data_IF_513555659543
#
_entry.id   IF_513555659543
#
_cell.length_a   1.000
_cell.length_b   1.000
_cell.length_c   1.000
_cell.angle_alpha   90.00
_cell.angle_beta   90.00
_cell.angle_gamma   90.00
#
_symmetry.space_group_name_H-M   'P 1'
#
loop_
_entity.id
_entity.type
_entity.pdbx_description
1 polymer ?
#
# COMPACT_ATOMS: atom_id res chain seq x y z
N UNK A 1 -9.90 15.23 -26.46
CA UNK A 1 -9.91 14.58 -25.25
C UNK A 1 -10.83 14.66 -24.22
N UNK A 2 -12.30 14.10 -23.85
CA UNK A 2 -13.37 14.65 -23.14
C UNK A 2 -13.29 15.10 -22.09
N UNK A 3 -13.60 16.19 -21.93
CA UNK A 3 -13.93 17.11 -20.23
C UNK A 3 -14.06 16.08 -19.08
N UNK A 4 -12.76 16.00 -18.47
CA UNK A 4 -12.44 15.03 -17.69
C UNK A 4 -13.61 15.85 -16.11
N UNK A 5 -14.62 14.74 -15.76
CA UNK A 5 -15.67 15.10 -15.10
C UNK A 5 -15.05 15.28 -13.68
N UNK A 6 -15.93 15.89 -12.91
CA UNK A 6 -15.21 16.46 -11.40
C UNK A 6 -14.78 15.18 -10.72
N UNK A 7 -15.77 13.99 -10.37
CA UNK A 7 -15.72 13.23 -9.64
C UNK A 7 -14.01 12.34 -10.18
N UNK A 8 -13.78 12.30 -11.18
CA UNK A 8 -12.55 11.21 -11.91
C UNK A 8 -11.38 12.66 -11.45
N UNK A 9 -11.69 14.20 -12.23
CA UNK A 9 -10.69 14.46 -11.27
C UNK A 9 -10.16 14.53 -9.95
N UNK A 10 -10.83 14.32 -9.06
CA UNK A 10 -10.75 14.50 -7.64
C UNK A 10 -10.11 12.87 -6.76
N UNK A 11 -10.56 11.88 -7.97
CA UNK A 11 -9.94 10.91 -7.75
C UNK A 11 -8.61 10.68 -7.87
N UNK A 12 -7.98 11.02 -9.50
CA UNK A 12 -6.80 10.94 -10.05
C UNK A 12 -5.89 11.32 -9.32
N UNK A 13 -6.38 13.08 -9.06
CA UNK A 13 -5.52 13.88 -7.99
C UNK A 13 -5.00 13.56 -6.42
N UNK A 14 -6.39 12.40 -5.88
CA UNK A 14 -5.94 11.54 -4.85
C UNK A 14 -4.93 10.51 -5.13
N UNK A 15 -4.83 10.02 -5.99
CA UNK A 15 -4.20 8.66 -6.51
C UNK A 15 -3.18 9.18 -6.36
N UNK A 16 -2.81 10.25 -7.73
CA UNK A 16 -1.33 10.84 -7.82
C UNK A 16 -1.08 11.29 -6.84
N UNK A 17 -0.98 11.86 -5.61
CA UNK A 17 -0.65 12.32 -4.23
C UNK A 17 -0.30 10.65 -3.60
N UNK A 18 -0.81 9.60 -3.62
CA UNK A 18 -0.82 8.88 -3.18
C UNK A 18 0.70 8.04 -3.44
N UNK A 19 0.39 8.04 -4.95
CA UNK A 19 1.53 7.05 -5.78
C UNK A 19 2.57 8.07 -5.37
N UNK A 20 2.78 9.14 -5.58
CA UNK A 20 3.64 10.17 -4.94
C UNK A 20 4.49 9.71 -3.79
N UNK A 21 4.06 9.48 -2.49
CA UNK A 21 4.01 9.19 -1.75
C UNK A 21 4.60 7.48 -1.24
N UNK A 22 3.79 6.16 -2.12
CA UNK A 22 4.13 5.57 -2.28
C UNK A 22 6.11 5.29 -3.06
N UNK A 23 6.03 5.61 -4.25
CA UNK A 23 7.32 6.03 -4.85
C UNK A 23 7.87 6.62 -3.92
N UNK A 24 7.80 7.56 -3.07
CA UNK A 24 8.78 8.00 -2.64
C UNK A 24 9.28 7.06 -1.24
N UNK A 25 8.65 6.22 -0.73
CA UNK A 25 8.94 5.63 0.01
C UNK A 25 9.79 4.39 -0.04
N UNK A 26 9.30 3.53 -1.36
CA UNK A 26 10.49 2.85 -1.95
C UNK A 26 11.42 3.33 -2.43
N UNK A 27 11.82 4.39 -3.12
CA UNK A 27 12.85 4.84 -3.62
C UNK A 27 13.54 5.25 -2.48
N UNK A 28 13.56 5.04 -1.43
CA UNK A 28 13.81 6.07 -0.24
C UNK A 28 14.53 4.73 0.26
N UNK A 29 14.00 3.52 0.45
CA UNK A 29 14.63 1.98 0.52
C UNK A 29 15.89 1.62 -0.46
N UNK A 30 15.69 1.72 -2.06
CA UNK A 30 16.21 1.46 -3.27
C UNK A 30 17.71 2.23 -2.47
N UNK A 31 17.48 3.49 -2.50
CA UNK A 31 18.44 4.29 -2.06
C UNK A 31 19.47 4.24 -0.73
N UNK A 32 18.99 4.23 -0.02
CA UNK A 32 19.67 3.31 1.58
C UNK A 32 20.30 2.09 1.16
N UNK A 33 19.68 1.19 0.63
CA UNK A 33 20.65 -0.35 0.29
C UNK A 33 21.80 -0.03 -0.60
N UNK A 34 21.16 0.96 -1.58
CA UNK A 34 22.66 1.10 -2.67
C UNK A 34 23.78 2.14 -2.14
N UNK A 35 23.63 2.32 -1.60
CA UNK A 35 24.29 3.73 0.05
C UNK A 35 25.05 2.45 0.60
N UNK A 36 24.62 2.04 1.42
CA UNK A 36 24.88 0.29 2.09
C UNK A 36 25.95 -0.65 1.47
N UNK A 37 25.67 -0.37 -0.17
CA UNK A 37 26.26 -1.70 -1.02
C UNK A 37 25.78 -2.85 -0.91
N UNK A 38 24.53 -2.49 -0.65
CA UNK A 38 23.54 -3.98 -0.71
C UNK A 38 22.64 -4.30 -1.79
N UNK A 39 21.96 -5.39 -2.02
CA UNK A 39 21.05 -5.35 -3.43
C UNK A 39 19.65 -5.02 -2.55
N UNK A 40 18.70 -3.97 -3.06
CA UNK A 40 17.61 -3.69 -2.69
C UNK A 40 16.78 -4.76 -3.18
N UNK A 41 15.45 -5.10 -2.55
CA UNK A 41 14.54 -6.20 -2.62
C UNK A 41 14.14 -5.81 -3.96
N UNK A 42 13.91 -6.84 -4.94
CA UNK A 42 13.61 -6.85 -6.09
C UNK A 42 11.81 -6.09 -6.78
N UNK A 43 11.27 -7.07 -5.33
CA UNK A 43 9.63 -6.16 -5.07
C UNK A 43 9.51 -4.73 -5.13
N UNK A 44 10.45 -4.18 -3.88
CA UNK A 44 10.33 -2.54 -3.90
C UNK A 44 10.82 -2.15 -5.49
N UNK A 45 11.71 -2.87 -5.71
CA UNK A 45 12.04 -1.91 -7.60
C UNK A 45 10.84 -1.85 -8.58
N UNK A 46 10.28 -3.41 -8.12
CA UNK A 46 8.94 -3.57 -9.11
C UNK A 46 7.58 -2.55 -8.76
N UNK A 47 7.46 -2.25 -7.22
CA UNK A 47 6.70 -1.68 -6.44
C UNK A 47 6.46 0.00 -7.01
N UNK A 48 8.10 0.40 -7.82
CA UNK A 48 8.44 2.22 -7.78
C UNK A 48 7.94 1.50 -9.78
N UNK A 49 8.46 0.75 -10.32
CA UNK A 49 7.99 1.13 -11.47
C UNK A 49 6.79 0.94 -11.87
N UNK A 50 5.59 0.65 -11.10
CA UNK A 50 4.03 0.14 -10.96
C UNK A 50 3.85 2.05 -10.43
N UNK A 51 4.63 2.77 -9.49
CA UNK A 51 4.14 3.67 -8.98
C UNK A 51 4.60 4.55 -9.85
N UNK A 52 5.60 4.79 -10.91
CA UNK A 52 5.97 5.84 -11.82
C UNK A 52 5.12 5.73 -13.10
N UNK A 53 4.78 4.85 -13.61
CA UNK A 53 4.07 4.43 -15.05
C UNK A 53 2.81 5.28 -14.53
N UNK A 54 1.87 4.56 -13.01
CA UNK A 54 0.42 5.13 -13.00
C UNK A 54 0.62 6.82 -12.58
N UNK A 55 1.53 7.32 -11.98
CA UNK A 55 1.86 8.97 -11.66
C UNK A 55 1.94 9.79 -12.73
N UNK A 56 2.73 8.86 -14.04
CA UNK A 56 3.08 9.74 -15.23
C UNK A 56 1.83 9.69 -15.90
N UNK A 57 0.81 8.63 -16.20
CA UNK A 57 -0.59 8.47 -16.83
C UNK A 57 -1.70 9.47 -15.76
N UNK A 58 -1.85 9.34 -14.79
CA UNK A 58 -2.76 10.27 -13.63
C UNK A 58 -1.95 11.74 -14.46
N UNK A 59 -0.61 11.77 -14.73
CA UNK A 59 -0.45 13.78 -14.75
C UNK A 59 -1.22 14.10 -16.14
N UNK A 60 -0.73 12.98 -17.18
CA UNK A 60 -1.54 13.04 -18.42
C UNK A 60 -2.60 12.99 -18.81
N UNK A 61 -3.52 12.24 -18.10
CA UNK A 61 -5.28 12.12 -18.14
C UNK A 61 -5.45 13.46 -17.20
N UNK A 62 -4.85 14.03 -16.26
CA UNK A 62 -5.51 15.44 -15.57
C UNK A 62 -4.82 16.66 -16.09
N UNK A 63 -4.00 16.48 -17.28
CA UNK A 63 -3.48 17.44 -18.16
C UNK A 63 -3.04 18.79 -17.12
N UNK A 64 -3.03 20.24 -17.51
CA UNK A 64 -2.51 20.81 -16.78
C UNK A 64 -2.55 20.50 -15.01
N UNK A 65 -3.80 19.85 -14.97
CA UNK A 65 -3.75 19.85 -13.14
C UNK A 65 -2.29 18.60 -12.82
N UNK A 66 -2.29 17.80 -13.89
CA UNK A 66 -1.26 16.91 -13.69
C UNK A 66 0.00 16.87 -13.69
N UNK A 67 0.06 18.15 -13.82
CA UNK A 67 1.55 18.40 -14.62
C UNK A 67 3.20 18.36 -13.33
N UNK A 68 2.36 18.65 -12.39
CA UNK A 68 3.60 17.76 -10.85
C UNK A 68 3.32 16.66 -11.07
N UNK A 69 2.07 16.08 -11.46
CA UNK A 69 2.89 14.39 -11.51
C UNK A 69 3.65 14.00 -12.52
N UNK A 70 3.42 14.10 -13.61
CA UNK A 70 4.14 14.15 -14.77
C UNK A 70 5.66 14.24 -14.89
N UNK A 71 5.83 15.69 -14.19
CA UNK A 71 7.25 15.84 -14.05
C UNK A 71 8.04 15.18 -13.17
N UNK A 72 7.17 15.05 -11.79
CA UNK A 72 7.68 14.45 -10.78
C UNK A 72 8.04 13.06 -11.36
N UNK A 73 6.82 12.26 -12.09
CA UNK A 73 7.23 10.69 -12.75
C UNK A 73 8.44 10.78 -13.43
N UNK A 74 8.53 11.92 -14.09
CA UNK A 74 9.90 11.37 -14.89
C UNK A 74 11.08 11.70 -14.38
N UNK A 75 11.12 12.46 -13.66
CA UNK A 75 12.07 12.66 -12.83
C UNK A 75 12.46 11.57 -12.20
N UNK A 76 11.62 11.18 -11.32
CA UNK A 76 12.04 9.56 -10.55
C UNK A 76 12.36 8.26 -11.20
N UNK A 77 11.76 8.04 -12.68
CA UNK A 77 12.10 7.28 -13.28
C UNK A 77 13.36 7.44 -13.95
N UNK A 78 14.18 8.52 -14.17
CA UNK A 78 15.47 9.16 -14.80
C UNK A 78 16.24 8.78 -13.17
N UNK A 79 15.63 8.16 -11.66
CA UNK A 79 17.20 7.97 -10.98
C UNK A 79 17.57 7.06 -11.53
N UNK A 80 19.10 7.03 -11.11
CA UNK A 80 19.86 5.92 -11.41
C UNK A 80 19.56 4.82 -11.10
N UNK A 81 19.16 4.35 -9.79
CA UNK A 81 18.73 2.66 -9.49
C UNK A 81 17.11 2.49 -10.60
N UNK A 82 17.10 3.54 -11.34
CA UNK A 82 15.53 3.34 -12.09
C UNK A 82 15.83 3.30 -14.05
N UNK A 83 16.96 3.81 -14.03
CA UNK A 83 17.82 4.59 -15.30
C UNK A 83 17.35 3.23 -16.81
N UNK A 84 17.86 1.94 -16.15
CA UNK A 84 17.57 0.91 -16.72
C UNK A 84 16.05 0.44 -17.43
N UNK A 85 14.98 1.08 -16.97
CA UNK A 85 13.74 0.89 -16.94
C UNK A 85 12.73 1.90 -17.30
N UNK A 86 13.58 3.17 -18.18
CA UNK A 86 12.67 4.63 -18.37
C UNK A 86 12.03 4.43 -19.50
N UNK A 87 12.43 3.42 -20.27
CA UNK A 87 11.56 3.40 -21.60
C UNK A 87 10.11 2.13 -21.32
N UNK A 88 10.04 0.93 -20.62
CA UNK A 88 9.70 0.67 -20.07
C UNK A 88 8.15 0.89 -19.26
N UNK A 89 9.25 2.14 -18.65
CA UNK A 89 7.78 3.18 -17.80
C UNK A 89 7.28 4.21 -18.63
N UNK A 90 7.54 4.72 -19.24
CA UNK A 90 6.70 5.47 -20.45
C UNK A 90 6.21 5.09 -21.23
N UNK A 91 6.30 3.44 -22.04
CA UNK A 91 5.54 2.99 -22.80
C UNK A 91 3.88 2.48 -21.46
N UNK A 92 4.68 1.86 -20.70
CA UNK A 92 3.41 1.29 -19.92
C UNK A 92 2.42 2.72 -19.19
N UNK A 93 3.21 3.79 -19.11
CA UNK A 93 2.17 4.93 -18.75
C UNK A 93 1.33 5.26 -19.75
N UNK A 94 1.87 5.62 -21.18
CA UNK A 94 1.27 5.31 -22.47
C UNK A 94 0.07 4.39 -22.05
N UNK A 95 -0.05 3.37 -22.29
CA UNK A 95 -0.52 2.03 -22.26
C UNK A 95 -1.99 1.87 -21.33
N UNK A 96 -1.86 2.84 -19.77
CA UNK A 96 -2.78 3.17 -19.20
C UNK A 96 -3.74 4.35 -19.86
N UNK A 97 -3.11 5.14 -20.27
CA UNK A 97 -3.81 6.49 -21.08
C UNK A 97 -4.88 5.82 -22.23
N UNK A 98 -4.36 5.19 -22.68
CA UNK A 98 -4.98 4.38 -23.90
C UNK A 98 -6.22 3.91 -23.19
N UNK A 99 -5.90 2.79 -21.84
CA UNK A 99 -6.88 2.10 -21.41
C UNK A 99 -8.33 3.22 -20.25
N UNK A 100 -7.70 4.61 -20.10
CA UNK A 100 -8.12 5.58 -19.91
C UNK A 100 -9.08 6.11 -20.91
N UNK A 101 -8.51 6.12 -22.49
CA UNK A 101 -9.51 6.93 -23.21
C UNK A 101 -10.72 5.65 -23.84
N UNK A 102 -9.93 4.81 -23.79
CA UNK A 102 -11.16 3.49 -24.13
C UNK A 102 -12.45 3.43 -23.18
N UNK A 103 -12.04 3.44 -21.81
CA UNK A 103 -13.05 3.65 -21.11
C UNK A 103 -13.64 4.69 -21.32
N UNK A 104 -13.44 6.40 -21.76
CA UNK A 104 -14.28 7.65 -21.88
C UNK A 104 -15.01 6.65 -23.22
N UNK A 105 -14.75 6.19 -24.06
CA UNK A 105 -15.54 5.86 -25.42
C UNK A 105 -16.31 5.21 -25.40
N UNK A 106 -16.10 3.91 -24.45
CA UNK A 106 -17.28 2.63 -24.33
C UNK A 106 -18.30 3.15 -23.12
N UNK A 107 -17.60 3.95 -22.63
CA UNK A 107 -18.41 4.38 -21.08
C UNK A 107 -18.18 3.42 -19.81
N UNK A 108 -18.35 4.07 -18.57
CA UNK A 108 -17.93 3.63 -17.53
C UNK A 108 -18.48 1.96 -17.00
N UNK A 109 -20.18 2.03 -17.32
CA UNK A 109 -21.04 0.53 -17.38
C UNK A 109 -19.91 -0.58 -17.91
N UNK A 110 -19.72 -0.28 -19.46
CA UNK A 110 -19.09 -1.29 -20.30
C UNK A 110 -18.05 -1.97 -20.12
N UNK A 111 -17.13 -0.35 -19.74
CA UNK A 111 -15.36 -0.53 -19.14
C UNK A 111 -15.50 -1.39 -17.27
N UNK A 112 -16.27 -1.03 -17.37
CA UNK A 112 -16.55 -2.07 -15.32
C UNK A 112 -16.66 -3.34 -15.76
N UNK A 113 -17.87 -4.35 -16.85
CA UNK A 113 -17.90 -5.11 -17.02
C UNK A 113 -16.87 -5.82 -17.80
N UNK A 114 -15.71 -4.99 -18.45
CA UNK A 114 -14.93 -5.47 -19.17
C UNK A 114 -13.90 -5.77 -18.10
N UNK A 115 -13.37 -4.65 -17.41
CA UNK A 115 -12.45 -5.45 -16.25
C UNK A 115 -12.69 -6.18 -14.98
N UNK A 116 -14.23 -6.31 -14.71
CA UNK A 116 -14.47 -7.62 -14.26
C UNK A 116 -14.56 -8.80 -14.43
N UNK A 117 -14.54 -8.98 -16.05
CA UNK A 117 -13.97 -10.18 -16.59
C UNK A 117 -12.71 -10.28 -16.49
N UNK A 118 -12.05 -9.28 -16.71
CA UNK A 118 -10.60 -9.78 -16.70
C UNK A 118 -9.90 -10.12 -15.66
N UNK A 119 -10.65 -9.30 -14.18
CA UNK A 119 -10.29 -9.60 -12.99
C UNK A 119 -10.87 -10.99 -12.85
N UNK A 120 -11.47 -11.52 -12.97
CA UNK A 120 -11.90 -13.26 -13.05
C UNK A 120 -11.01 -13.89 -13.15
N UNK A 121 -10.85 -13.58 -14.49
CA UNK A 121 -10.06 -14.48 -15.24
C UNK A 121 -8.26 -14.99 -14.79
N UNK A 122 -8.30 -13.45 -14.32
CA UNK A 122 -6.75 -13.54 -13.12
C UNK A 122 -6.32 -13.92 -11.92
N UNK A 123 -7.86 -14.12 -11.23
CA UNK A 123 -8.21 -14.41 -9.89
C UNK A 123 -8.38 -16.14 -10.27
N UNK A 124 -8.99 -16.39 -11.15
CA UNK A 124 -8.38 -17.90 -11.25
C UNK A 124 -6.92 -18.22 -11.13
N UNK A 125 -6.47 -17.54 -12.35
CA UNK A 125 -5.18 -17.82 -12.51
C UNK A 125 -4.05 -18.16 -11.22
N UNK A 126 -4.32 -17.01 -10.16
CA UNK A 126 -3.96 -16.58 -8.96
C UNK A 126 -4.53 -18.18 -7.82
N UNK A 127 -5.44 -18.18 -7.51
CA UNK A 127 -5.97 -19.28 -7.13
C UNK A 127 -5.65 -20.66 -7.39
N UNK A 128 -4.79 -20.88 -8.47
CA UNK A 128 -4.08 -22.02 -8.86
C UNK A 128 -2.56 -21.88 -8.19
N UNK A 129 -2.35 -20.74 -7.83
CA UNK A 129 -0.85 -20.53 -7.18
C UNK A 129 -0.33 -20.74 -6.25
N UNK A 130 1.45 -20.70 -5.74
CA UNK A 130 1.10 -20.79 -4.30
C UNK A 130 0.69 -19.96 -3.80
N UNK A 131 0.39 -19.99 -2.39
CA UNK A 131 -0.39 -19.14 -1.24
C UNK A 131 1.05 -17.56 -0.86
N UNK A 132 2.02 -18.34 -1.05
CA UNK A 132 3.59 -18.03 -0.38
C UNK A 132 4.40 -17.07 -1.51
N UNK A 133 3.52 -16.73 -2.70
CA UNK A 133 4.14 -16.05 -4.19
C UNK A 133 3.91 -14.85 -3.72
N UNK A 134 5.06 -14.30 -3.64
CA UNK A 134 5.35 -13.17 -3.67
C UNK A 134 5.06 -11.90 -4.57
N UNK A 135 5.40 -12.87 -5.97
CA UNK A 135 4.99 -11.53 -7.23
C UNK A 135 3.54 -12.07 -7.60
N UNK A 136 2.90 -12.82 -7.06
CA UNK A 136 1.19 -12.55 -7.21
C UNK A 136 0.67 -11.58 -6.18
N UNK A 137 1.79 -11.48 -5.28
CA UNK A 137 0.71 -10.26 -3.87
C UNK A 137 0.73 -8.67 -4.91
N UNK A 138 2.42 -8.70 -5.38
CA UNK A 138 2.53 -7.83 -5.61
C UNK A 138 1.82 -7.68 -6.54
N UNK A 139 1.49 -8.12 -8.11
CA UNK A 139 0.62 -8.15 -8.85
C UNK A 139 -0.52 -7.62 -8.40
N UNK A 140 -1.32 -8.21 -7.74
CA UNK A 140 -2.73 -7.61 -7.28
C UNK A 140 -2.71 -6.04 -6.56
N UNK A 141 -1.67 -5.46 -5.65
CA UNK A 141 -1.73 -4.64 -5.48
C UNK A 141 -1.54 -3.64 -6.39
N UNK A 142 -0.79 -3.75 -8.04
CA UNK A 142 -0.97 -2.95 -8.77
C UNK A 142 -2.09 -3.31 -9.49
N UNK A 143 -2.58 -4.45 -9.79
CA UNK A 143 -4.20 -4.41 -10.41
C UNK A 143 -5.16 -3.15 -9.37
N UNK A 144 -4.95 -3.13 -8.16
CA UNK A 144 -6.09 -2.26 -7.44
C UNK A 144 -5.79 -1.19 -7.92
N UNK A 145 -4.20 -0.41 -7.82
CA UNK A 145 -4.01 0.32 -7.99
C UNK A 145 -4.73 1.54 -9.31
N UNK A 146 -4.28 0.42 -10.87
CA UNK A 146 -4.93 0.68 -12.15
C UNK A 146 -6.46 0.50 -12.27
N UNK A 147 -7.14 -0.36 -11.97
CA UNK A 147 -8.88 -0.58 -11.58
C UNK A 147 -9.26 0.68 -11.01
N UNK A 148 -9.14 -0.14 -9.33
CA UNK A 148 -10.07 1.00 -8.63
C UNK A 148 -9.35 2.59 -8.47
N UNK A 149 -8.25 3.16 -8.67
CA UNK A 149 -8.05 4.03 -7.64
C UNK A 149 -7.37 4.88 -9.15
N UNK A 150 -6.67 4.47 -10.33
CA UNK A 150 -6.67 5.11 -11.37
C UNK A 150 -8.11 5.03 -13.01
N UNK A 151 -8.44 4.26 -12.81
CA UNK A 151 -9.84 3.77 -13.90
C UNK A 151 -11.35 4.14 -13.22
N UNK A 152 -11.38 4.03 -12.07
CA UNK A 152 -12.20 4.34 -10.83
C UNK A 152 -13.12 2.97 -11.23
N UNK A 153 -13.05 1.86 -11.93
CA UNK A 153 -13.27 0.52 -11.46
C UNK A 153 -13.87 -0.01 -10.43
N UNK A 154 -15.04 0.12 -9.84
CA UNK A 154 -14.71 -0.81 -8.29
C UNK A 154 -14.44 -2.70 -8.74
N UNK A 155 -13.33 -2.66 -7.64
CA UNK A 155 -13.52 -4.16 -7.86
C UNK A 155 -14.44 -4.54 -6.76
N UNK A 156 -14.79 -5.98 -6.87
CA UNK A 156 -15.47 -6.78 -6.01
C UNK A 156 -14.93 -7.33 -4.25
N UNK A 157 -13.44 -6.74 -4.02
CA UNK A 157 -13.00 -6.79 -2.75
C UNK A 157 -13.68 -6.50 -1.90
N UNK A 158 -14.77 -5.81 -1.95
CA UNK A 158 -15.68 -5.75 -0.77
C UNK A 158 -15.71 -6.83 -0.04
N UNK A 159 -16.57 -7.78 -0.94
CA UNK A 159 -16.77 -9.01 -0.26
C UNK A 159 -15.80 -10.03 0.81
N UNK A 160 -14.72 -9.52 1.14
CA UNK A 160 -13.91 -9.26 1.41
C UNK A 160 -13.39 -8.60 2.76
N UNK A 161 -14.34 -7.64 3.05
CA UNK A 161 -14.49 -7.26 3.95
C UNK A 161 -14.24 -5.41 4.04
N UNK A 162 -14.23 -4.46 4.99
CA UNK A 162 -13.53 -3.31 4.99
C UNK A 162 -12.36 -2.73 4.37
N UNK A 163 -12.66 -1.80 3.20
CA UNK A 163 -11.37 -1.44 2.42
C UNK A 163 -10.73 -0.64 4.02
N UNK A 164 -9.23 -0.66 4.44
CA UNK A 164 -8.22 0.00 5.08
C UNK A 164 -6.84 0.46 4.55
N UNK A 165 -6.99 2.09 4.28
CA UNK A 165 -5.81 2.26 3.63
C UNK A 165 -4.98 2.81 4.60
N UNK A 166 -3.38 2.43 3.89
CA UNK A 166 -2.43 3.43 4.56
C UNK A 166 -2.45 4.82 4.29
N UNK A 167 -2.92 5.79 6.06
CA UNK A 167 -2.70 6.94 5.84
C UNK A 167 -1.69 7.76 5.33
N UNK A 168 -0.45 6.79 4.90
CA UNK A 168 0.72 8.10 4.40
C UNK A 168 0.78 8.07 2.46
N UNK A 169 0.71 6.29 2.51
CA UNK A 169 0.62 6.58 1.08
C UNK A 169 -0.60 5.83 0.40
N UNK A 170 -1.35 5.13 0.64
CA UNK A 170 -2.66 5.19 0.38
C UNK A 170 -2.85 3.38 0.05
N UNK A 171 -2.03 2.72 0.16
CA UNK A 171 -1.77 1.32 -0.04
C UNK A 171 -2.68 0.80 0.70
N UNK A 172 -3.45 -0.30 0.30
CA UNK A 172 -4.65 -1.17 0.77
C UNK A 172 -3.77 -2.23 1.95
N UNK A 173 -4.63 -2.24 2.46
CA UNK A 173 -4.96 -4.04 3.37
C UNK A 173 -6.13 -4.69 2.50
N UNK A 174 -6.00 -6.19 2.39
CA UNK A 174 -7.39 -6.80 1.96
C UNK A 174 -7.20 -7.25 3.32
N UNK A 175 -8.67 -7.47 3.67
CA UNK A 175 -8.97 -8.57 4.48
C UNK A 175 -8.52 -9.94 4.32
N UNK A 176 -8.57 -10.46 3.10
CA UNK A 176 -8.29 -11.55 2.53
C UNK A 176 -6.44 -11.90 2.89
N UNK A 177 -6.02 -10.78 2.94
CA UNK A 177 -4.28 -11.49 2.94
C UNK A 177 -4.25 -10.15 4.94
N UNK A 178 -3.82 -11.96 5.44
CA UNK A 178 -3.42 -11.35 6.75
C UNK A 178 -2.22 -10.87 7.49
N UNK A 179 -1.39 -11.47 5.94
CA UNK A 179 -0.56 -10.56 6.31
C UNK A 179 0.20 -9.22 5.80
N UNK A 180 -0.75 -8.50 5.46
CA UNK A 180 -0.83 -7.09 5.65
C UNK A 180 -1.59 -6.50 6.77
N UNK A 181 -1.41 -6.52 8.12
CA UNK A 181 -2.04 -6.09 8.85
C UNK A 181 -1.78 -4.60 8.77
N UNK A 182 -2.31 -3.70 8.88
CA UNK A 182 -1.88 -2.18 9.07
C UNK A 182 -1.49 -1.51 10.72
N UNK A 183 -0.44 -1.42 10.88
CA UNK A 183 0.07 -0.75 12.01
C UNK A 183 -0.93 0.41 12.16
N UNK A 184 -1.54 0.83 13.47
CA UNK A 184 -2.43 1.60 14.19
C UNK A 184 -1.25 2.59 14.69
N UNK A 185 -1.68 3.95 14.62
CA UNK A 185 -0.81 5.34 15.47
C UNK A 185 -1.04 4.78 16.85
N UNK A 186 0.57 4.05 17.73
CA UNK A 186 0.31 4.15 18.72
C UNK A 186 -0.74 5.34 20.05
N UNK A 187 -0.59 6.05 19.16
CA UNK A 187 -0.98 7.83 20.17
C UNK A 187 -2.42 8.03 20.15
N UNK A 188 -2.84 7.70 18.35
CA UNK A 188 -4.49 8.38 18.25
C UNK A 188 -5.37 6.76 18.29
N UNK A 189 -4.69 6.02 17.86
CA UNK A 189 -5.27 4.40 17.24
C UNK A 189 -6.10 5.43 16.40
N UNK A 190 -5.97 6.25 15.21
CA UNK A 190 -6.94 6.41 14.01
C UNK A 190 -6.01 6.12 12.74
N UNK A 191 -5.07 6.93 12.88
CA UNK A 191 -3.95 6.18 11.62
C UNK A 191 -3.69 5.06 11.21
N UNK A 192 -3.19 5.03 10.00
CA UNK A 192 -3.50 3.72 9.88
C UNK A 192 -1.85 3.50 9.13
N UNK A 193 -1.08 2.88 8.94
CA UNK A 193 0.39 2.24 8.37
C UNK A 193 0.87 1.09 7.47
N UNK A 194 1.37 1.30 6.61
CA UNK A 194 1.77 0.04 6.22
C UNK A 194 2.44 -0.72 6.30
N UNK A 195 3.65 0.22 7.50
CA UNK A 195 4.74 -0.29 8.66
C UNK A 195 5.48 1.11 9.25
N UNK A 196 6.59 0.68 9.27
CA UNK A 196 6.40 1.53 10.75
C UNK A 196 7.42 2.99 9.63
N UNK A 197 8.07 2.83 8.64
CA UNK A 197 8.31 3.54 7.74
C UNK A 197 7.45 4.68 7.21
N UNK A 198 6.32 4.05 6.59
CA UNK A 198 5.10 5.02 6.74
C UNK A 198 4.69 5.56 7.77
N UNK A 199 4.81 5.73 9.06
CA UNK A 199 4.53 5.79 10.06
C UNK A 199 5.47 7.15 10.45
N UNK A 200 6.48 7.22 10.12
CA UNK A 200 7.66 7.95 10.36
C UNK A 200 8.08 9.01 9.09
N UNK A 201 7.94 8.95 8.21
CA UNK A 201 7.63 9.42 7.05
C UNK A 201 5.96 10.53 6.83
N UNK A 202 5.05 9.86 8.07
CA UNK A 202 4.05 10.63 7.90
C UNK A 202 3.97 11.62 8.95
N UNK A 203 4.93 11.03 10.11
CA UNK A 203 5.29 11.45 11.55
C UNK A 203 4.93 13.54 11.37
N UNK A 204 5.69 13.96 10.42
CA UNK A 204 5.64 15.34 10.04
C UNK A 204 4.12 16.27 10.03
N UNK A 205 3.17 15.67 9.23
CA UNK A 205 2.20 16.21 8.84
C UNK A 205 1.11 15.21 9.78
N UNK A 206 1.38 14.25 10.36
CA UNK A 206 -0.10 13.40 11.18
C UNK A 206 0.29 14.12 12.17
N UNK A 207 1.23 15.09 12.81
CA UNK A 207 1.61 15.01 14.45
C UNK A 207 0.50 16.03 14.94
N UNK A 208 0.28 17.33 14.20
CA UNK A 208 -0.87 18.28 14.83
C UNK A 208 -2.18 17.54 15.21
N UNK A 209 -2.56 16.21 13.77
CA UNK A 209 -3.82 15.71 14.13
C UNK A 209 -3.67 15.00 14.58
N UNK A 210 -2.89 14.43 15.12
CA UNK A 210 -2.88 13.03 16.44
C UNK A 210 -2.75 13.44 18.24
N UNK A 211 -2.47 15.01 17.95
CA UNK A 211 -2.44 15.52 19.26
C UNK A 211 -4.25 15.64 19.54
N UNK A 212 -4.61 16.57 18.60
CA UNK A 212 -6.16 16.83 18.77
C UNK A 212 -7.13 15.85 18.79
N UNK A 213 -6.92 14.83 18.22
CA UNK A 213 -7.47 13.62 18.47
C UNK A 213 -7.35 12.54 19.63
N UNK A 214 -6.42 12.49 20.40
CA UNK A 214 -6.16 12.22 21.62
C UNK A 214 -7.10 12.54 22.67
N UNK A 215 -7.15 14.04 22.47
CA UNK A 215 -7.62 15.07 23.42
C UNK A 215 -9.26 14.66 23.56
N UNK A 216 -9.55 14.74 22.15
CA UNK A 216 -11.21 14.69 22.02
C UNK A 216 -11.60 12.66 22.62
N UNK A 217 -10.47 11.66 22.61
CA UNK A 217 -10.81 10.62 23.40
C UNK A 217 -10.61 10.48 24.62
N UNK A 218 -9.86 10.89 25.27
CA UNK A 218 -9.44 11.45 26.58
C UNK A 218 -10.97 11.94 27.27
N UNK A 219 -11.27 12.85 26.31
CA UNK A 219 -12.56 13.76 26.67
C UNK A 219 -14.13 13.19 26.39
N UNK A 220 -13.80 12.21 25.54
CA UNK A 220 -14.99 11.24 25.45
C UNK A 220 -15.20 9.75 26.63
N UNK A 221 -14.20 9.36 27.04
CA UNK A 221 -14.39 8.65 28.21
C UNK A 221 -14.39 8.75 29.64
N UNK A 222 -13.58 10.62 29.91
CA UNK A 222 -14.08 11.44 31.00
C UNK A 222 -15.86 11.34 31.39
N UNK A 223 -16.91 11.55 30.09
CA UNK A 223 -17.66 11.67 29.97
C UNK A 223 -18.70 10.93 30.78
N UNK A 224 -18.27 9.26 30.52
CA UNK A 224 -18.87 8.34 30.77
C UNK A 224 -18.66 7.43 31.82
N UNK A 225 -18.15 7.83 32.68
CA UNK A 225 -17.99 7.28 33.85
C UNK A 225 -18.56 8.05 35.49
N UNK A 226 -19.96 7.64 35.10
CA UNK A 226 -20.72 8.34 37.20
C UNK A 226 -21.76 7.58 37.12
N UNK A 227 -21.58 6.20 37.34
CA UNK A 227 -22.56 5.22 38.02
C UNK A 227 -21.73 4.15 38.72
N UNK A 228 -21.70 3.81 39.85
CA UNK A 228 -21.75 2.79 41.12
C UNK A 228 -19.82 2.05 41.21
N UNK A 229 -19.71 2.65 42.27
CA UNK A 229 -19.08 1.94 43.09
C UNK A 229 -19.26 0.72 43.48
N UNK A 230 -18.57 0.05 44.73
CA UNK A 230 -17.34 -1.80 44.25
C UNK A 230 -18.19 -2.58 45.43
N UNK A 231 -17.55 -3.75 45.32
CA UNK A 231 -17.72 -4.73 46.25
C UNK A 231 -16.79 -5.75 46.24
N UNK A 232 -16.01 -6.82 46.74
CA UNK A 232 -15.51 -7.44 47.59
C UNK A 232 -14.51 -8.68 46.48
N UNK A 233 -13.80 -8.88 47.29
CA UNK A 233 -12.84 -10.08 47.93
C UNK A 233 -13.67 -11.13 46.88
N UNK A 234 -12.07 -12.27 46.63
CA UNK A 234 -11.52 -12.97 47.49
C UNK A 234 -10.04 -13.40 46.63
N UNK A 235 -9.31 -13.64 47.37
CA UNK A 235 -7.97 -14.28 46.91
C UNK A 235 -8.54 -15.95 46.61
N UNK A 236 -7.81 -16.65 45.84
CA UNK A 236 -6.52 -17.49 46.30
C UNK A 236 -5.56 -17.90 45.31
N UNK A 237 -3.97 -18.21 45.97
CA UNK A 237 -3.34 -18.77 46.14
C UNK A 237 -2.10 -18.82 44.69
N UNK A 238 -0.97 -19.17 45.00
CA UNK A 238 0.05 -19.37 44.65
C UNK A 238 -0.06 -20.69 43.36
N UNK A 239 0.92 -21.01 43.04
CA UNK A 239 1.70 -22.57 42.24
C UNK A 239 2.90 -21.86 41.73
N UNK A 240 3.91 -22.19 41.98
CA UNK A 240 5.19 -22.50 42.07
C UNK A 240 5.15 -23.33 41.08
N UNK A 241 5.81 -23.19 39.90
CA UNK A 241 5.81 -24.83 38.81
C UNK A 241 7.79 -24.14 38.03
N UNK A 242 8.42 -24.28 38.30
CA UNK A 242 10.09 -24.55 38.15
C UNK A 242 9.84 -25.85 37.05
N UNK A 243 10.74 -25.33 36.06
CA UNK A 243 11.16 -26.92 34.92
C UNK A 243 12.25 -26.29 34.06
N UNK A 244 13.16 -26.88 34.45
CA UNK A 244 14.64 -26.13 33.87
C UNK A 244 14.12 -27.71 32.77
N UNK A 245 14.55 -27.56 31.22
CA UNK A 245 14.88 -28.11 30.60
C UNK A 245 15.86 -27.85 29.22
N UNK A 246 17.30 -28.46 29.63
CA UNK A 246 17.68 -29.06 28.59
C UNK A 246 17.82 -28.81 27.13
N UNK A 247 19.39 -27.65 26.90
CA UNK A 247 20.74 -28.36 26.05
C UNK A 247 19.87 -29.21 24.96
N UNK A 248 19.96 -28.85 23.96
CA UNK A 248 20.87 -29.64 22.67
C UNK A 248 21.39 -28.47 21.59
N UNK A 249 22.38 -28.74 21.66
CA UNK A 249 23.43 -27.90 20.30
C UNK A 249 23.47 -28.76 18.98
N UNK A 250 22.79 -28.71 18.18
CA UNK A 250 22.86 -28.99 16.81
C UNK A 250 23.29 -28.98 15.66
N UNK A 251 24.98 -28.90 15.89
CA UNK A 251 26.04 -29.11 14.81
C UNK A 251 25.51 -29.44 13.69
N UNK A 252 25.85 -28.05 12.36
CA UNK A 252 25.12 -28.98 11.12
C UNK A 252 26.59 -28.54 10.01
N UNK A 253 27.38 -29.34 10.46
CA UNK A 253 28.45 -29.43 9.22
C UNK A 253 28.15 -28.99 7.57
N UNK A 254 28.73 -28.27 6.93
CA UNK A 254 28.74 -27.64 5.44
C UNK A 254 29.95 -28.27 4.75
N UNK A 255 29.56 -29.23 3.71
CA UNK A 255 30.55 -29.80 3.16
C UNK A 255 31.40 -28.32 2.70
N UNK A 256 32.73 -28.46 2.10
CA UNK A 256 33.19 -27.96 1.36
C UNK A 256 33.89 -28.54 0.01
N UNK A 257 32.77 -28.08 -1.04
CA UNK A 257 33.64 -28.23 -2.34
C UNK A 257 34.47 -27.13 -2.75
N UNK A 258 35.88 -27.93 -2.84
CA UNK A 258 37.18 -27.71 -3.91
C UNK A 258 36.60 -28.14 -5.39
N UNK A 259 37.10 -27.25 -6.23
CA UNK A 259 37.28 -27.16 -7.61
C UNK A 259 36.59 -27.40 -8.63
#
# INVERSE_FOLDING_TARGET
>A
MASLDREDRARLITTGNRLMAHAKKHLTIMMEAQDAGNKYPLGTAIMVRFDLQQLIAVGEVLGKDGLLFTLRGAQLANSPCMAAGVTTIEAQAKELVECWDVRQEIGRTEFEAQAKKFVADYSEKDAKSPPDDAGLRLRRDCLVWSEEDFLGCPTDVEKYGEKKNCTFCGARSFPTFPERVLLTCGRCKIALYCDKRCQEMDLKYHKEFCKKTKKSQIAKTSKGSKTAQPANMEEPAEHDGASEGDEEEGGVSLPKHEE
#
